data_IF_687544021946
#
_entry.id   IF_687544021946
#
_cell.length_a   1.000
_cell.length_b   1.000
_cell.length_c   1.000
_cell.angle_alpha   90.00
_cell.angle_beta   90.00
_cell.angle_gamma   90.00
#
_symmetry.space_group_name_H-M   'P 1'
#
loop_
_entity.id
_entity.type
_entity.pdbx_description
1 polymer ?
#
# COMPACT_ATOMS: atom_id res chain seq x y z
N UNK A 1 -33.51 -11.28 29.17
CA UNK A 1 -32.96 -11.88 28.14
C UNK A 1 -32.60 -10.20 26.88
N UNK A 2 -31.43 -9.77 27.35
CA UNK A 2 -31.15 -9.05 26.23
C UNK A 2 -31.56 -9.61 24.83
N UNK A 3 -32.08 -8.50 24.32
CA UNK A 3 -32.09 -8.71 22.48
C UNK A 3 -31.46 -8.13 21.47
N UNK A 4 -30.17 -9.35 21.25
CA UNK A 4 -29.14 -9.10 20.90
C UNK A 4 -29.71 -8.27 19.38
N UNK A 5 -28.89 -7.15 19.11
CA UNK A 5 -29.07 -5.57 18.06
C UNK A 5 -28.82 -6.78 16.87
N UNK A 6 -29.49 -6.48 15.68
CA UNK A 6 -28.89 -6.81 14.37
C UNK A 6 -27.84 -6.67 13.81
N UNK A 7 -27.09 -5.47 14.16
CA UNK A 7 -26.41 -4.92 14.24
C UNK A 7 -24.80 -5.72 14.86
N UNK A 8 -24.86 -6.50 16.14
CA UNK A 8 -24.53 -6.85 17.01
C UNK A 8 -24.54 -8.56 16.36
N UNK A 9 -25.21 -9.17 15.81
CA UNK A 9 -25.89 -10.04 15.24
C UNK A 9 -24.64 -10.13 13.65
N UNK A 10 -24.96 -9.04 12.98
CA UNK A 10 -24.19 -9.46 11.81
C UNK A 10 -22.56 -9.01 12.39
N UNK A 11 -21.72 -8.42 13.31
CA UNK A 11 -20.69 -8.17 13.18
C UNK A 11 -20.22 -9.56 13.54
N UNK A 12 -20.62 -10.28 14.94
CA UNK A 12 -20.75 -11.80 15.15
C UNK A 12 -20.40 -12.47 14.24
N UNK A 13 -21.64 -12.44 13.42
CA UNK A 13 -20.83 -13.49 11.84
C UNK A 13 -19.94 -13.24 11.01
N UNK A 14 -19.68 -12.18 10.97
CA UNK A 14 -18.23 -11.51 10.54
C UNK A 14 -17.30 -12.02 10.84
N UNK A 15 -17.04 -12.44 12.33
CA UNK A 15 -16.27 -12.69 13.34
C UNK A 15 -15.78 -14.02 12.96
N UNK A 16 -17.04 -14.88 13.10
CA UNK A 16 -17.24 -16.59 13.08
C UNK A 16 -16.83 -16.90 12.35
N UNK A 17 -17.38 -16.35 11.13
CA UNK A 17 -16.58 -16.73 9.61
C UNK A 17 -15.39 -15.97 9.28
N UNK A 18 -14.62 -15.15 9.97
CA UNK A 18 -13.15 -14.97 10.04
C UNK A 18 -12.07 -16.07 10.60
N UNK A 19 -12.58 -16.16 11.59
CA UNK A 19 -11.71 -17.13 12.88
C UNK A 19 -11.66 -18.72 12.41
N UNK A 20 -12.69 -19.15 11.38
CA UNK A 20 -12.43 -20.68 10.29
C UNK A 20 -10.66 -20.40 9.33
N UNK A 21 -10.93 -19.12 9.29
CA UNK A 21 -9.30 -19.01 8.55
C UNK A 21 -8.26 -18.28 9.36
N UNK A 22 -7.42 -19.04 9.74
CA UNK A 22 -5.81 -18.73 10.21
C UNK A 22 -5.38 -17.87 10.24
N UNK A 23 -5.62 -16.96 9.21
CA UNK A 23 -4.70 -15.99 8.48
C UNK A 23 -5.30 -14.82 8.83
N UNK A 24 -7.12 -15.13 9.04
CA UNK A 24 -7.69 -13.74 9.57
C UNK A 24 -7.82 -13.77 10.82
N UNK A 25 -7.08 -14.48 11.46
CA UNK A 25 -7.56 -14.87 13.66
C UNK A 25 -6.97 -13.79 14.21
N UNK A 26 -5.96 -12.53 13.32
CA UNK A 26 -5.34 -11.34 14.24
C UNK A 26 -6.82 -10.24 13.79
N UNK A 27 -7.39 -10.04 12.28
CA UNK A 27 -8.39 -9.33 12.12
C UNK A 27 -9.86 -9.71 12.91
N UNK A 28 -9.85 -10.69 12.74
CA UNK A 28 -11.36 -11.34 14.12
C UNK A 28 -11.15 -11.03 15.02
N UNK A 29 -9.78 -11.46 15.97
CA UNK A 29 -9.52 -10.55 17.31
C UNK A 29 -10.02 -9.19 17.44
N UNK A 30 -9.35 -8.14 16.77
CA UNK A 30 -9.84 -7.24 16.25
C UNK A 30 -10.71 -6.43 16.45
N UNK A 31 -11.88 -7.04 15.66
CA UNK A 31 -12.87 -6.97 15.98
C UNK A 31 -13.76 -7.31 16.93
N UNK A 32 -13.52 -8.18 17.63
CA UNK A 32 -13.89 -8.91 18.75
C UNK A 32 -13.53 -7.90 19.92
N UNK A 33 -12.85 -7.77 19.61
CA UNK A 33 -11.99 -6.63 21.01
C UNK A 33 -12.87 -5.25 20.91
N UNK A 34 -13.37 -5.08 19.86
CA UNK A 34 -13.77 -3.34 19.36
C UNK A 34 -15.58 -3.49 18.87
N UNK A 35 -15.99 -5.34 19.50
CA UNK A 35 -17.16 -5.23 19.06
C UNK A 35 -18.02 -4.24 19.42
N UNK A 36 -18.51 -3.67 20.42
CA UNK A 36 -19.21 -2.88 20.97
C UNK A 36 -18.94 -1.65 20.39
N UNK A 37 -17.71 -0.76 20.40
CA UNK A 37 -17.56 0.18 19.42
C UNK A 37 -18.30 0.30 18.66
N UNK A 38 -17.97 -0.82 17.25
CA UNK A 38 -18.32 -1.17 16.36
C UNK A 38 -19.84 -1.51 15.90
N UNK A 39 -20.65 -1.99 16.96
CA UNK A 39 -21.92 -2.41 16.83
C UNK A 39 -23.24 -0.07 17.31
N UNK A 40 -22.23 0.55 17.29
CA UNK A 40 -22.65 1.90 17.44
C UNK A 40 -22.46 2.35 16.40
N UNK A 41 -22.02 2.04 15.19
CA UNK A 41 -21.32 2.92 13.85
C UNK A 41 -22.34 1.96 13.08
N UNK A 42 -22.43 0.45 13.16
CA UNK A 42 -23.24 -0.39 12.29
C UNK A 42 -24.87 -0.30 12.44
N UNK A 43 -25.00 0.01 13.83
CA UNK A 43 -26.47 0.35 14.04
C UNK A 43 -26.53 1.93 13.53
N UNK A 44 -25.99 2.65 13.29
CA UNK A 44 -26.07 4.06 12.24
C UNK A 44 -26.40 3.79 10.95
N UNK A 45 -25.67 2.67 10.03
CA UNK A 45 -25.70 2.06 8.86
C UNK A 45 -26.86 1.33 9.01
N UNK A 46 -27.34 0.72 10.04
CA UNK A 46 -28.65 -0.22 9.80
C UNK A 46 -29.70 1.00 10.10
N UNK A 47 -29.82 1.91 10.67
CA UNK A 47 -30.89 2.64 10.97
C UNK A 47 -31.44 3.49 9.52
N UNK A 48 -30.39 3.49 8.56
CA UNK A 48 -31.01 4.35 7.41
C UNK A 48 -31.95 3.92 6.46
N UNK A 49 -32.97 5.15 6.50
CA UNK A 49 -34.30 3.97 6.30
C UNK A 49 -34.57 4.29 4.95
N UNK A 50 -33.51 4.76 4.20
CA UNK A 50 -33.78 4.92 2.67
C UNK A 50 -33.04 3.61 1.85
N UNK A 51 -32.52 2.93 2.68
CA UNK A 51 -31.09 2.14 1.82
C UNK A 51 -31.71 0.20 2.12
N UNK A 52 -31.73 -0.02 0.93
CA UNK A 52 -31.93 -1.48 1.14
C UNK A 52 -31.31 -2.35 2.30
N UNK A 53 -32.38 -3.62 2.87
CA UNK A 53 -31.23 -4.53 3.69
C UNK A 53 -29.96 -4.93 3.35
N UNK A 54 -29.60 -5.19 2.10
CA UNK A 54 -29.00 -5.93 1.51
C UNK A 54 -27.62 -4.85 1.04
N UNK A 55 -28.26 -3.40 0.46
CA UNK A 55 -27.34 -2.27 0.54
C UNK A 55 -26.85 -2.09 2.55
N UNK A 56 -27.78 -2.10 3.14
CA UNK A 56 -27.21 -1.68 4.27
C UNK A 56 -26.21 -2.73 5.18
N UNK A 57 -26.23 -4.30 4.60
CA UNK A 57 -25.10 -5.01 4.77
C UNK A 57 -24.06 -5.40 4.65
N UNK A 58 -24.26 -4.74 2.94
CA UNK A 58 -23.06 -4.28 2.36
C UNK A 58 -22.08 -2.87 2.75
N UNK A 59 -23.09 -1.89 3.14
CA UNK A 59 -22.09 -0.97 3.70
C UNK A 59 -21.42 -1.08 5.06
N UNK A 60 -22.00 -2.27 6.23
CA UNK A 60 -21.50 -2.25 7.32
C UNK A 60 -20.57 -3.35 7.11
N UNK A 61 -20.78 -4.37 6.00
CA UNK A 61 -19.16 -5.03 5.89
C UNK A 61 -18.10 -3.98 5.20
N UNK A 62 -18.41 -3.18 4.30
CA UNK A 62 -17.10 -2.33 3.95
C UNK A 62 -16.71 -1.58 5.07
N UNK A 63 -17.78 -0.95 6.23
CA UNK A 63 -16.64 -0.17 7.57
C UNK A 63 -16.23 -1.28 8.36
N UNK A 64 -16.33 -2.82 8.13
CA UNK A 64 -15.70 -3.40 9.23
C UNK A 64 -14.28 -4.02 8.48
N UNK A 65 -14.66 -4.08 6.88
CA UNK A 65 -13.29 -4.20 6.58
C UNK A 65 -12.37 -3.04 6.75
N UNK A 66 -12.74 -1.76 6.38
CA UNK A 66 -12.19 -0.95 6.70
C UNK A 66 -11.53 -0.51 8.18
N UNK A 67 -12.27 -0.81 8.88
CA UNK A 67 -11.76 -0.89 10.22
C UNK A 67 -10.43 -1.53 10.81
N UNK A 68 -10.68 -2.79 9.96
CA UNK A 68 -9.45 -3.44 10.29
C UNK A 68 -8.53 -3.60 9.44
N UNK A 69 -8.94 -3.09 7.63
CA UNK A 69 -7.30 -2.93 7.04
C UNK A 69 -6.68 -1.60 7.77
N UNK A 70 -7.05 -0.37 8.44
CA UNK A 70 -6.70 0.65 8.95
C UNK A 70 -6.14 -0.26 10.40
N UNK A 71 -5.81 -1.07 10.85
CA UNK A 71 -5.79 -1.20 12.18
C UNK A 71 -5.54 -2.64 12.31
N UNK A 72 -4.30 -3.34 11.27
CA UNK A 72 -4.24 -4.44 11.50
C UNK A 72 -2.70 -4.41 10.72
N UNK A 73 -1.87 -4.78 11.43
CA UNK A 73 -0.39 -4.83 10.78
C UNK A 73 -0.52 -6.06 9.77
N UNK A 74 -0.03 -5.43 8.42
CA UNK A 74 -0.37 -6.48 7.31
C UNK A 74 1.28 -7.01 7.00
N UNK A 75 1.47 -8.14 6.66
CA UNK A 75 3.10 -8.50 6.71
C UNK A 75 2.96 -8.74 4.81
N UNK A 76 3.74 -7.69 4.66
CA UNK A 76 3.91 -7.53 3.11
C UNK A 76 5.20 -8.36 2.57
N UNK A 77 4.49 -9.26 1.49
CA UNK A 77 5.52 -10.57 1.30
C UNK A 77 6.03 -9.89 -0.18
N UNK A 78 7.59 -10.19 -0.09
CA UNK A 78 8.15 -9.95 -1.63
C UNK A 78 7.02 -10.30 -2.84
N UNK A 79 6.34 -11.13 -2.76
CA UNK A 79 5.76 -11.66 -3.86
C UNK A 79 4.72 -10.80 -4.53
N UNK A 80 4.22 -9.96 -3.51
CA UNK A 80 3.23 -8.85 -3.34
C UNK A 80 3.65 -7.78 -4.34
N UNK A 81 4.98 -7.99 -4.54
CA UNK A 81 5.88 -6.27 -5.42
C UNK A 81 6.49 -7.53 -6.35
N UNK A 82 6.45 -8.26 -7.29
CA UNK A 82 7.08 -9.11 -7.90
C UNK A 82 6.01 -8.72 -9.36
N UNK A 83 6.33 -8.13 -10.49
CA UNK A 83 5.07 -8.17 -11.50
C UNK A 83 5.21 -9.07 -12.27
N UNK A 84 6.50 -9.67 -12.79
CA UNK A 84 6.43 -11.18 -13.56
C UNK A 84 8.14 -12.06 -13.27
N UNK A 85 8.06 -13.21 -11.74
CA UNK A 85 8.90 -13.94 -12.42
C UNK A 85 10.54 -13.71 -12.00
N UNK A 86 10.54 -12.05 -11.50
CA UNK A 86 11.61 -11.28 -11.42
C UNK A 86 11.54 -11.37 -9.86
N UNK A 87 11.51 -12.21 -9.09
CA UNK A 87 11.84 -12.33 -7.20
C UNK A 87 13.07 -11.55 -7.01
N UNK A 88 13.88 -12.13 -6.96
CA UNK A 88 15.25 -12.04 -6.83
C UNK A 88 15.61 -10.77 -7.03
N UNK A 89 15.50 -10.04 -8.29
CA UNK A 89 15.42 -8.52 -8.72
C UNK A 89 14.91 -7.55 -7.59
N UNK A 90 13.53 -7.97 -7.48
CA UNK A 90 12.82 -7.20 -6.57
C UNK A 90 13.87 -7.49 -4.66
N UNK A 91 14.12 -8.29 -4.49
CA UNK A 91 14.34 -8.94 -3.38
C UNK A 91 15.76 -7.53 -3.12
N UNK A 92 16.96 -8.49 -4.06
CA UNK A 92 17.42 -7.53 -3.61
C UNK A 92 17.76 -6.08 -3.52
N UNK A 93 16.60 -5.30 -4.53
CA UNK A 93 16.42 -4.11 -5.00
C UNK A 93 15.87 -3.16 -3.30
N UNK A 94 14.94 -4.04 -2.61
CA UNK A 94 14.39 -3.68 -1.55
C UNK A 94 14.93 -3.51 -0.17
N UNK A 95 16.20 -5.04 0.00
CA UNK A 95 16.70 -5.44 0.93
C UNK A 95 18.14 -4.12 0.84
N UNK A 96 18.75 -3.70 -0.29
CA UNK A 96 19.42 -3.13 -0.19
C UNK A 96 19.14 -1.62 -0.12
N UNK A 97 17.99 -0.71 -0.15
CA UNK A 97 17.25 0.20 -0.43
C UNK A 97 17.14 0.56 1.49
N UNK A 98 16.13 -0.55 2.07
CA UNK A 98 15.82 -0.25 2.95
C UNK A 98 15.83 -1.31 4.68
N UNK A 99 16.98 -2.61 4.01
CA UNK A 99 17.10 -3.06 5.18
C UNK A 99 15.80 -3.95 5.26
N UNK A 100 16.63 -5.28 5.99
CA UNK A 100 15.13 -6.31 6.22
C UNK A 100 15.48 -6.60 7.69
N UNK A 101 14.50 -6.30 8.56
CA UNK A 101 13.51 -7.44 9.67
C UNK A 101 13.71 -8.93 9.38
N UNK A 102 14.69 -9.71 9.87
CA UNK A 102 14.36 -11.15 9.42
C UNK A 102 13.68 -11.73 10.89
N UNK A 103 12.45 -12.53 10.43
CA UNK A 103 11.83 -12.99 11.67
C UNK A 103 11.77 -13.92 11.64
N UNK A 104 11.91 -14.78 13.17
CA UNK A 104 12.91 -16.28 13.75
C UNK A 104 12.30 -17.30 12.74
N UNK A 105 11.10 -17.49 12.04
CA UNK A 105 10.88 -18.18 10.78
C UNK A 105 11.36 -17.67 9.56
N UNK A 106 12.56 -18.28 9.09
CA UNK A 106 13.78 -17.80 7.76
C UNK A 106 13.32 -17.81 6.36
N UNK A 107 11.70 -17.90 5.81
CA UNK A 107 11.22 -17.13 4.86
C UNK A 107 10.48 -15.97 4.35
N UNK A 108 10.26 -15.38 5.83
CA UNK A 108 9.55 -13.81 5.59
C UNK A 108 10.20 -12.77 5.78
N UNK A 109 10.57 -12.12 4.35
CA UNK A 109 11.36 -10.83 4.28
C UNK A 109 10.38 -9.58 4.65
N UNK A 110 10.65 -9.11 6.16
CA UNK A 110 9.78 -8.02 6.70
C UNK A 110 10.40 -6.39 6.12
N UNK A 111 10.14 -5.85 5.73
CA UNK A 111 10.45 -4.28 4.95
C UNK A 111 10.06 -3.24 5.78
N UNK A 112 10.53 -2.71 6.69
CA UNK A 112 10.48 -0.96 7.13
C UNK A 112 9.06 -0.84 6.90
N UNK A 113 8.65 -0.20 8.01
CA UNK A 113 7.59 0.56 7.71
C UNK A 113 6.41 0.31 6.91
N UNK A 114 5.85 -1.09 7.21
CA UNK A 114 4.79 -2.14 6.76
C UNK A 114 3.37 -1.64 7.29
N UNK A 115 3.07 -1.08 8.57
CA UNK A 115 2.18 -0.34 9.20
C UNK A 115 1.87 1.02 7.95
N UNK A 116 2.41 1.67 8.18
CA UNK A 116 2.44 3.54 7.44
C UNK A 116 2.29 2.68 5.86
N UNK A 117 2.86 2.12 5.50
CA UNK A 117 2.45 1.57 4.16
C UNK A 117 1.01 0.88 3.66
N UNK A 118 0.92 -0.04 5.12
CA UNK A 118 -0.61 -0.39 4.92
C UNK A 118 -1.56 0.08 5.48
N UNK A 119 -1.44 1.20 6.07
CA UNK A 119 -2.71 2.04 6.44
C UNK A 119 -2.98 3.49 5.16
N UNK A 120 -1.57 3.96 4.24
CA UNK A 120 -1.70 4.69 3.31
C UNK A 120 -2.54 3.89 2.02
N UNK A 121 -2.72 2.13 2.07
CA UNK A 121 -3.21 1.56 1.32
C UNK A 121 -4.81 1.62 1.41
N UNK A 122 -4.27 1.24 2.46
CA UNK A 122 -6.03 0.48 3.13
C UNK A 122 -7.17 2.25 2.91
N UNK A 123 -6.05 3.16 3.31
CA UNK A 123 -7.12 4.34 3.62
C UNK A 123 -7.14 5.26 1.90
N UNK A 124 -6.16 4.69 0.48
CA UNK A 124 -6.46 5.85 -0.32
C UNK A 124 -6.84 4.63 -1.46
N UNK A 125 -6.99 3.26 -0.84
CA UNK A 125 -8.09 2.47 -2.02
C UNK A 125 -9.66 2.87 -1.26
N UNK A 126 -9.67 2.79 0.11
CA UNK A 126 -11.22 2.77 0.26
C UNK A 126 -11.56 4.12 1.00
N UNK A 127 -11.06 5.28 0.96
CA UNK A 127 -11.74 5.95 1.30
C UNK A 127 -12.84 6.84 0.45
N UNK A 128 -14.15 7.21 1.60
CA UNK A 128 -15.60 7.20 0.85
C UNK A 128 -16.10 7.22 -0.33
N UNK A 129 -15.75 5.82 -1.03
CA UNK A 129 -16.48 5.30 -2.13
C UNK A 129 -17.21 4.08 -1.67
N UNK A 130 -18.19 4.02 -2.78
CA UNK A 130 -18.98 2.37 -2.29
C UNK A 130 -18.05 1.42 -3.32
N UNK A 131 -17.60 0.76 -2.32
CA UNK A 131 -16.55 -0.16 -3.14
C UNK A 131 -16.92 -1.40 -3.29
N UNK A 132 -16.73 -2.05 -4.83
CA UNK A 132 -17.66 -3.23 -4.79
C UNK A 132 -17.06 -4.16 -4.12
N UNK A 133 -17.48 -5.46 -3.77
CA UNK A 133 -17.24 -6.53 -2.93
C UNK A 133 -15.91 -7.60 -3.74
N UNK A 134 -15.73 -7.76 -4.99
CA UNK A 134 -14.69 -8.09 -5.63
C UNK A 134 -13.31 -7.20 -5.52
N UNK A 135 -13.13 -5.79 -5.34
CA UNK A 135 -12.50 -5.00 -4.57
C UNK A 135 -12.05 -4.98 -3.12
N UNK A 136 -12.83 -5.66 -2.52
CA UNK A 136 -12.54 -6.22 -1.50
C UNK A 136 -12.09 -7.32 -1.11
N UNK A 137 -12.49 -8.72 -1.80
CA UNK A 137 -12.37 -9.53 -1.99
C UNK A 137 -10.95 -9.78 -2.42
N UNK A 138 -10.85 -9.01 -3.50
CA UNK A 138 -9.35 -8.73 -4.01
C UNK A 138 -7.99 -8.52 -3.03
N UNK A 139 -8.72 -7.25 -2.60
CA UNK A 139 -7.25 -6.75 -1.46
C UNK A 139 -7.16 -7.81 -0.16
N UNK A 140 -8.24 -8.28 0.56
CA UNK A 140 -7.96 -9.20 1.31
C UNK A 140 -7.40 -10.55 1.10
N UNK A 141 -7.49 -11.05 -0.18
CA UNK A 141 -6.95 -12.14 -1.02
C UNK A 141 -5.02 -11.83 -1.28
N UNK A 142 -5.00 -10.55 -1.27
CA UNK A 142 -4.03 -9.94 -2.04
C UNK A 142 -3.01 -9.97 -0.52
N UNK A 143 -3.45 -8.95 0.34
CA UNK A 143 -2.49 -8.27 1.42
C UNK A 143 -2.76 -8.93 2.93
N UNK A 144 -3.86 -9.90 3.14
CA UNK A 144 -4.54 -10.58 4.33
C UNK A 144 -4.19 -11.54 4.30
N UNK A 145 -4.47 -12.61 2.99
CA UNK A 145 -4.56 -13.75 3.19
C UNK A 145 -3.17 -14.51 2.47
N UNK A 146 -2.37 -13.85 1.51
CA UNK A 146 -1.55 -14.00 0.37
C UNK A 146 -1.60 -15.07 -0.73
N UNK A 147 -2.87 -14.82 -0.86
CA UNK A 147 -3.89 -15.72 -2.10
C UNK A 147 -3.58 -15.02 -3.26
N UNK A 148 -1.93 -14.74 -3.58
CA UNK A 148 -2.27 -13.26 -4.89
C UNK A 148 -2.52 -14.12 -5.78
N UNK A 149 -2.59 -15.22 -6.15
CA UNK A 149 -2.79 -16.13 -7.49
C UNK A 149 -4.19 -15.87 -7.73
N UNK A 150 -5.12 -15.80 -6.78
CA UNK A 150 -6.77 -16.02 -7.16
C UNK A 150 -7.36 -14.34 -7.30
N UNK A 151 -6.25 -13.67 -7.19
CA UNK A 151 -6.64 -12.17 -7.72
C UNK A 151 -6.12 -11.78 -8.68
N UNK A 152 -7.68 -11.33 -9.63
CA UNK A 152 -7.46 -10.64 -10.81
C UNK A 152 -6.60 -9.78 -11.46
N UNK A 153 -5.64 -10.06 -12.21
CA UNK A 153 -4.19 -9.99 -13.04
C UNK A 153 -4.27 -8.33 -12.62
N UNK A 154 -5.39 -7.40 -12.96
CA UNK A 154 -5.26 -6.43 -13.21
C UNK A 154 -5.60 -5.59 -11.86
N UNK A 155 -6.04 -6.13 -10.88
CA UNK A 155 -6.15 -5.63 -9.12
C UNK A 155 -4.99 -5.86 -8.90
N UNK A 156 -4.05 -6.77 -9.13
CA UNK A 156 -2.78 -7.28 -8.25
C UNK A 156 -1.91 -6.39 -8.74
N UNK A 157 -2.12 -6.56 -10.28
CA UNK A 157 -0.73 -5.32 -11.17
C UNK A 157 -0.93 -4.01 -10.36
N UNK A 158 -2.52 -3.38 -10.16
CA UNK A 158 -2.65 -2.08 -9.43
C UNK A 158 -1.61 -2.35 -8.21
N UNK A 159 -2.50 -3.21 -7.38
CA UNK A 159 -1.94 -3.17 -5.76
C UNK A 159 -0.23 -2.68 -6.05
N UNK A 160 0.81 -4.25 -6.56
CA UNK A 160 2.12 -3.58 -6.90
C UNK A 160 2.89 -2.41 -7.17
N UNK A 161 1.80 -1.91 -8.22
CA UNK A 161 2.27 -0.96 -8.51
C UNK A 161 2.17 0.58 -7.16
N UNK A 162 1.17 0.06 -6.31
CA UNK A 162 0.69 1.52 -5.21
C UNK A 162 2.02 0.85 -4.32
N UNK A 163 2.18 -0.48 -3.87
CA UNK A 163 3.20 -0.78 -3.18
C UNK A 163 4.50 0.13 -3.69
N UNK A 164 4.93 -0.19 -4.87
CA UNK A 164 6.14 0.38 -5.48
C UNK A 164 6.27 1.94 -5.10
N UNK A 165 4.98 2.63 -5.51
CA UNK A 165 4.69 4.12 -5.22
C UNK A 165 4.99 4.89 -4.05
N UNK A 166 4.59 4.05 -2.63
CA UNK A 166 4.43 4.29 -1.45
C UNK A 166 6.54 3.77 -1.27
N UNK A 167 6.85 3.01 -1.24
CA UNK A 167 8.41 2.91 -0.98
C UNK A 167 8.99 4.01 -1.86
N UNK A 168 8.81 4.23 -3.28
CA UNK A 168 9.95 5.23 -3.50
C UNK A 168 9.66 6.88 -3.01
N UNK A 169 8.33 7.17 -2.53
CA UNK A 169 8.10 8.32 -2.05
C UNK A 169 8.58 8.28 -0.21
N UNK A 170 8.76 7.08 0.22
CA UNK A 170 9.06 7.14 1.58
C UNK A 170 11.07 7.34 1.56
N UNK A 171 11.51 6.70 0.39
CA UNK A 171 12.62 6.69 0.48
C UNK A 171 12.89 8.40 -0.54
N UNK A 172 12.37 9.28 -1.52
CA UNK A 172 12.46 10.39 -1.14
C UNK A 172 12.39 11.36 -0.31
N UNK A 173 11.18 11.44 0.98
CA UNK A 173 11.36 11.91 2.21
C UNK A 173 12.39 11.37 2.95
N UNK A 174 13.31 10.44 3.09
CA UNK A 174 14.35 10.21 3.83
C UNK A 174 15.54 10.42 3.37
N UNK A 175 15.54 10.97 2.22
CA UNK A 175 16.98 11.25 1.57
C UNK A 175 17.15 12.64 1.27
N UNK A 176 16.01 13.46 1.02
CA UNK A 176 15.37 14.77 0.53
C UNK A 176 14.96 15.68 1.99
N UNK A 177 15.39 16.55 2.61
CA UNK A 177 14.85 17.05 4.09
C UNK A 177 13.67 18.46 3.35
N UNK A 178 13.58 18.71 2.12
CA UNK A 178 13.40 19.74 1.52
C UNK A 178 11.56 19.33 1.34
N UNK A 179 11.36 18.19 1.01
CA UNK A 179 10.18 17.41 0.51
C UNK A 179 8.88 17.75 1.84
N UNK A 180 9.37 18.04 2.76
CA UNK A 180 8.48 18.53 4.00
C UNK A 180 7.96 20.04 4.06
N UNK A 181 9.34 21.00 3.56
CA UNK A 181 8.81 22.43 3.46
C UNK A 181 8.26 22.46 2.11
N UNK A 182 8.24 21.62 1.23
CA UNK A 182 7.86 22.26 -0.07
C UNK A 182 6.69 21.23 -0.62
N UNK A 183 6.26 20.13 -0.45
CA UNK A 183 4.90 19.21 -0.16
C UNK A 183 5.12 18.69 -1.50
N UNK A 184 3.66 18.44 -1.67
CA UNK A 184 3.28 17.58 -2.68
C UNK A 184 3.96 18.09 -4.48
N UNK A 185 3.83 19.46 -4.58
CA UNK A 185 4.19 19.40 -6.02
C UNK A 185 6.00 19.40 -6.22
N UNK A 186 6.35 19.73 -4.91
CA UNK A 186 7.56 19.17 -5.05
C UNK A 186 7.86 17.56 -5.28
N UNK A 187 7.57 16.55 -4.54
CA UNK A 187 7.88 15.42 -4.20
C UNK A 187 7.11 14.71 -5.70
N UNK A 188 6.06 15.43 -5.96
CA UNK A 188 5.75 15.12 -7.53
C UNK A 188 6.55 15.32 -8.68
N UNK A 189 7.18 16.48 -8.98
CA UNK A 189 8.08 16.64 -9.48
C UNK A 189 9.49 16.16 -9.48
N UNK A 190 10.10 16.15 -8.16
CA UNK A 190 11.10 14.97 -8.05
C UNK A 190 10.97 13.84 -8.20
N UNK A 191 9.94 12.81 -8.02
CA UNK A 191 9.39 11.85 -8.45
C UNK A 191 9.72 11.24 -9.90
N UNK A 192 9.35 12.18 -10.64
CA UNK A 192 9.18 12.08 -12.12
C UNK A 192 10.83 12.05 -12.69
N UNK A 193 11.08 13.41 -11.99
CA UNK A 193 12.81 13.74 -12.45
C UNK A 193 13.64 11.88 -12.24
N UNK A 194 13.91 11.81 -11.21
CA UNK A 194 14.05 10.81 -10.53
C UNK A 194 14.05 9.58 -11.58
N UNK A 195 12.86 8.91 -11.44
CA UNK A 195 12.61 7.64 -12.74
C UNK A 195 12.78 8.11 -14.01
N UNK A 196 13.09 9.57 -14.49
CA UNK A 196 13.50 9.94 -15.70
C UNK A 196 15.44 9.29 -15.94
N UNK A 197 15.99 9.92 -14.75
CA UNK A 197 17.50 9.54 -14.49
C UNK A 197 17.80 7.90 -14.65
N UNK A 198 16.68 7.51 -13.81
CA UNK A 198 16.79 6.35 -13.49
C UNK A 198 17.10 5.44 -14.88
N UNK A 199 15.97 5.63 -16.09
CA UNK A 199 16.07 5.03 -17.11
C UNK A 199 17.07 5.89 -18.26
N UNK A 200 17.64 6.95 -18.45
CA UNK A 200 18.39 7.26 -19.12
C UNK A 200 20.09 7.02 -18.60
N UNK A 201 20.18 6.16 -17.75
CA UNK A 201 21.71 5.51 -16.77
C UNK A 201 22.68 6.69 -16.51
N UNK A 202 22.15 7.64 -16.14
CA UNK A 202 23.30 8.98 -15.39
C UNK A 202 24.11 8.05 -14.27
N UNK A 203 25.15 8.04 -14.92
CA UNK A 203 25.93 7.28 -14.39
C UNK A 203 26.44 7.47 -12.41
N UNK A 204 26.22 6.69 -11.54
CA UNK A 204 26.93 6.73 -10.37
C UNK A 204 28.09 5.75 -10.87
N UNK A 205 29.26 6.85 -10.38
CA UNK A 205 30.58 6.29 -9.81
C UNK A 205 30.78 5.76 -8.35
N UNK A 206 30.57 4.97 -8.22
CA UNK A 206 30.93 4.21 -6.88
C UNK A 206 32.29 4.25 -6.40
N UNK A 207 33.59 5.01 -7.00
CA UNK A 207 34.55 4.91 -6.91
C UNK A 207 34.98 6.24 -6.11
N UNK A 208 33.96 6.61 -6.45
CA UNK A 208 34.52 8.54 -5.85
C UNK A 208 33.56 8.73 -4.31
N UNK A 209 34.62 8.66 -3.33
CA UNK A 209 33.93 9.35 -1.97
C UNK A 209 33.39 9.16 -1.08
N UNK A 210 33.79 9.36 0.28
CA UNK A 210 32.64 9.49 1.46
C UNK A 210 31.81 10.68 2.18
N UNK A 211 30.42 10.30 2.31
CA UNK A 211 29.34 10.65 2.92
C UNK A 211 28.73 12.26 2.13
N UNK A 212 27.98 12.97 3.15
CA UNK A 212 26.39 12.41 2.92
C UNK A 212 25.83 12.84 1.16
N UNK A 213 25.69 12.17 0.27
CA UNK A 213 25.31 12.03 -0.60
C UNK A 213 24.36 12.65 -1.51
N UNK A 214 24.71 14.10 -1.54
CA UNK A 214 23.48 14.84 -2.50
C UNK A 214 24.02 15.96 -3.47
N UNK A 215 25.27 15.38 -3.83
CA UNK A 215 25.79 16.57 -4.90
C UNK A 215 26.24 15.44 -6.30
N UNK A 216 25.52 16.52 -7.48
CA UNK A 216 25.37 15.82 -8.66
C UNK A 216 24.39 14.61 -9.00
N UNK A 217 23.21 14.81 -8.02
CA UNK A 217 22.08 14.28 -9.13
C UNK A 217 21.58 12.73 -8.07
N UNK A 218 22.39 12.08 -7.50
CA UNK A 218 22.80 10.61 -6.76
C UNK A 218 22.35 10.91 -5.49
N UNK A 219 21.47 9.95 -5.35
CA UNK A 219 21.14 9.26 -3.61
C UNK A 219 21.64 7.75 -3.73
N UNK A 220 23.28 7.56 -3.59
CA UNK A 220 24.09 6.28 -3.88
C UNK A 220 22.77 5.00 -2.87
N UNK A 221 22.56 5.21 -2.03
CA UNK A 221 21.74 4.24 -1.35
C UNK A 221 20.38 4.51 -1.03
N UNK A 222 20.25 5.09 -2.71
CA UNK A 222 18.38 4.91 -2.50
C UNK A 222 18.41 4.18 -3.11
N UNK A 223 16.94 3.84 -3.28
CA UNK A 223 15.91 2.95 -4.21
C UNK A 223 16.35 3.25 -5.34
N UNK A 224 16.22 4.68 -6.10
CA UNK A 224 16.16 5.29 -7.02
C UNK A 224 17.95 4.37 -7.80
N UNK A 225 19.13 4.53 -7.11
CA UNK A 225 20.01 4.30 -7.43
C UNK A 225 20.20 2.49 -7.46
N UNK A 226 19.29 2.05 -6.68
CA UNK A 226 19.60 0.70 -7.06
C UNK A 226 18.87 0.14 -7.93
N UNK A 227 17.80 1.07 -8.75
CA UNK A 227 16.94 0.29 -9.88
C UNK A 227 17.67 1.31 -11.40
N UNK A 228 18.77 1.79 -10.96
CA UNK A 228 19.72 2.18 -12.51
C UNK A 228 20.50 1.22 -12.64
N UNK A 229 20.08 -0.35 -12.34
CA UNK A 229 21.19 -1.52 -12.83
C UNK A 229 20.94 -1.65 -14.34
N UNK A 230 21.11 -3.41 -14.44
CA UNK A 230 21.16 -3.77 -15.89
C UNK A 230 19.93 -4.23 -16.53
N UNK A 231 19.43 -4.67 -17.47
CA UNK A 231 18.53 -4.75 -18.35
C UNK A 231 16.46 -5.29 -17.24
N UNK A 232 17.22 -5.98 -16.37
CA UNK A 232 16.09 -6.35 -15.46
C UNK A 232 15.78 -5.38 -14.39
N UNK A 233 16.31 -4.32 -14.36
CA UNK A 233 15.92 -3.28 -13.54
C UNK A 233 15.18 -2.51 -14.12
N UNK A 234 15.83 -1.95 -15.39
CA UNK A 234 15.00 -1.08 -16.55
C UNK A 234 13.90 -1.51 -17.06
N UNK A 235 13.69 -2.92 -17.11
CA UNK A 235 12.27 -3.53 -17.44
C UNK A 235 11.25 -3.35 -16.38
N UNK A 236 12.17 -3.74 -15.10
CA UNK A 236 10.76 -3.28 -13.80
C UNK A 236 10.50 -1.78 -13.68
N UNK A 237 11.17 -0.77 -14.42
CA UNK A 237 11.18 0.96 -14.13
C UNK A 237 10.23 0.89 -14.75
N UNK A 238 10.70 0.61 -16.47
CA UNK A 238 9.68 0.78 -17.84
C UNK A 238 7.95 0.17 -17.31
N UNK A 239 8.28 -0.74 -17.12
CA UNK A 239 6.76 -1.17 -16.06
C UNK A 239 6.08 -0.59 -15.20
N UNK A 240 7.00 0.20 -14.25
CA UNK A 240 6.07 0.95 -13.31
C UNK A 240 5.92 2.52 -13.62
N UNK A 241 6.79 3.05 -14.65
CA UNK A 241 6.10 3.95 -15.92
C UNK A 241 5.14 4.15 -15.79
N UNK A 242 4.80 3.01 -16.84
CA UNK A 242 3.65 2.75 -17.83
C UNK A 242 2.51 2.08 -16.90
N UNK A 243 2.65 1.86 -15.74
CA UNK A 243 1.47 1.18 -14.95
C UNK A 243 0.99 2.50 -13.79
N UNK A 244 2.02 3.57 -13.33
CA UNK A 244 1.89 4.69 -12.93
C UNK A 244 0.94 6.40 -13.82
N UNK A 245 1.12 6.14 -14.59
CA UNK A 245 0.15 6.74 -15.64
C UNK A 245 -0.02 8.58 -15.33
N UNK A 246 1.45 8.55 -15.48
CA UNK A 246 1.66 10.10 -14.91
C UNK A 246 0.50 11.12 -15.34
N UNK A 247 0.21 10.56 -17.02
CA UNK A 247 -0.22 11.46 -17.59
C UNK A 247 -1.71 11.52 -17.93
N UNK A 248 -2.35 10.58 -16.72
CA UNK A 248 -3.68 10.16 -16.75
C UNK A 248 -4.68 9.92 -18.44
N UNK A 249 -3.60 9.32 -18.70
CA UNK A 249 -4.30 8.96 -19.85
C UNK A 249 -5.27 7.82 -19.66
N UNK A 250 -6.80 8.38 -19.98
CA UNK A 250 -7.56 7.56 -19.53
C UNK A 250 -8.02 6.01 -20.69
N UNK A 251 -7.10 6.18 -21.82
CA UNK A 251 -6.87 5.16 -23.06
C UNK A 251 -5.84 3.86 -22.41
N UNK A 252 -5.35 4.46 -21.57
CA UNK A 252 -4.05 3.53 -21.19
C UNK A 252 -4.33 2.02 -21.00
N UNK A 253 -3.85 1.39 -21.60
CA UNK A 253 -3.68 -0.24 -21.36
C UNK A 253 -3.76 -0.83 -20.42
N UNK A 254 -2.54 -0.34 -19.31
CA UNK A 254 -3.13 -1.10 -18.13
C UNK A 254 -3.68 -0.54 -17.00
N UNK A 255 -4.35 0.84 -16.88
CA UNK A 255 -5.31 1.69 -15.99
C UNK A 255 -4.54 1.49 -14.27
N UNK A 256 -3.80 1.25 -14.27
CA UNK A 256 -3.19 0.47 -12.95
C UNK A 256 -3.87 1.46 -11.72
N UNK A 257 -3.04 2.63 -11.96
CA UNK A 257 -3.28 3.92 -11.00
C UNK A 257 -4.10 5.07 -11.58
N UNK A 258 -5.09 5.67 -10.76
CA UNK A 258 -5.81 6.70 -11.02
C UNK A 258 -5.06 8.20 -10.45
N UNK A 259 -5.18 9.10 -11.11
CA UNK A 259 -4.82 10.36 -10.08
C UNK A 259 -5.34 10.60 -8.78
N UNK A 260 -6.81 9.93 -8.27
CA UNK A 260 -7.43 10.30 -7.60
C UNK A 260 -6.48 9.11 -5.94
N UNK A 261 -5.98 8.15 -6.72
CA UNK A 261 -5.20 7.34 -6.01
C UNK A 261 -4.24 7.91 -5.53
N UNK A 262 -3.20 8.32 -6.62
CA UNK A 262 -1.89 8.87 -6.77
C UNK A 262 -2.32 10.14 -5.73
N UNK A 263 -3.33 10.78 -6.14
CA UNK A 263 -2.98 12.21 -5.05
C UNK A 263 -3.39 12.37 -3.65
N UNK A 264 -3.92 10.86 -3.10
CA UNK A 264 -4.28 10.46 -2.22
C UNK A 264 -2.85 10.11 -1.50
N UNK A 265 -2.40 9.13 -2.60
CA UNK A 265 -1.30 8.42 -1.85
C UNK A 265 0.02 9.83 -1.59
N UNK A 266 0.60 10.58 -2.09
CA UNK A 266 1.20 11.63 -1.77
C UNK A 266 0.31 12.72 -0.78
N UNK A 267 -0.68 12.36 -0.14
CA UNK A 267 -0.99 13.60 0.52
C UNK A 267 -0.75 12.48 1.97
N UNK A 268 -0.92 11.35 2.00
CA UNK A 268 -0.92 10.35 2.94
C UNK A 268 0.71 10.68 3.42
N UNK A 269 1.37 10.19 2.32
CA UNK A 269 3.20 9.61 2.74
C UNK A 269 3.59 10.84 3.53
N UNK A 270 2.99 12.30 2.56
CA UNK A 270 3.71 13.27 3.22
C UNK A 270 2.78 13.96 5.08
N UNK A 271 1.65 13.48 5.05
CA UNK A 271 1.08 13.33 6.18
C UNK A 271 2.00 12.55 7.78
N UNK A 272 2.08 11.15 7.21
CA UNK A 272 2.69 10.43 8.09
C UNK A 272 4.15 10.91 8.44
N UNK A 273 5.10 10.68 7.00
CA UNK A 273 6.54 10.69 7.44
C UNK A 273 6.83 12.47 7.43
N UNK A 274 6.53 13.50 6.94
CA UNK A 274 7.09 14.96 7.64
C UNK A 274 6.44 15.26 8.77
N UNK A 275 4.94 15.10 9.42
CA UNK A 275 4.64 15.45 10.54
C UNK A 275 5.47 14.98 11.45
N UNK A 276 6.07 13.41 11.77
CA UNK A 276 6.91 12.65 12.29
C UNK A 276 8.19 13.71 12.74
N UNK A 277 8.60 14.23 11.88
CA UNK A 277 9.83 14.98 11.68
C UNK A 277 9.70 16.02 12.63
N UNK A 278 8.33 16.84 12.91
CA UNK A 278 8.45 17.80 13.83
C UNK A 278 8.15 17.86 15.24
N UNK A 279 8.23 16.67 15.93
CA UNK A 279 8.60 16.29 17.40
C UNK A 279 10.13 15.92 17.39
#
# INVERSE_FOLDING_TARGET
>A
MFIKSEALYFIESIIEGWQTNSMMTSASRLLEKNKKALEKDVKIIFKHKTMSERNKKNKARNFLIQYVAKRTELNIDIEQLVFSGDKMTVEVILEDSFGVDTVDDDEIVVFPNQEEVTAIIAHCLFNKTTIKDSDIDAYLNFFIMGNIDVVPINQSLRYKTILWLVFLLIDIIHKDTNVCAEGMPYIQEKLEILLADVLDNKVINEDELPGPNYDNGIWNSSLFAFLQGGIKRKRLVNTLLDHLNFNNDSKHPSRCLLSKHRKCIYEMVLDIFCKQKKE
#
